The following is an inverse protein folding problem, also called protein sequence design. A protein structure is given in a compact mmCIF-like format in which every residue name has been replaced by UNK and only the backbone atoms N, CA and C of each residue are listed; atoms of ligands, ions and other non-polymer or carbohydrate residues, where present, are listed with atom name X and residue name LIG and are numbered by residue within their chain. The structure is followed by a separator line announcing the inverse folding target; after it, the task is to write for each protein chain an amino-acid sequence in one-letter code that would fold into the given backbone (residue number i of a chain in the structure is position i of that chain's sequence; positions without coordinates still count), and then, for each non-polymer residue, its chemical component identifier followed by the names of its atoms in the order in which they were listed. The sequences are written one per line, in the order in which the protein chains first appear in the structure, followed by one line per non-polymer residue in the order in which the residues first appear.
data_IF_719863679851
#
_entry.id   IF_719863679851
#
_cell.length_a   1.000
_cell.length_b   1.000
_cell.length_c   1.000
_cell.angle_alpha   90.00
_cell.angle_beta   90.00
_cell.angle_gamma   90.00
#
_symmetry.space_group_name_H-M   'P 1'
#
loop_
_entity.id
_entity.type
_entity.pdbx_description
1 polymer ?
#
# COMPACT_ATOMS: atom_id res chain seq x y z
N UNK A 1 2.58 10.98 -17.44
CA UNK A 1 1.79 11.55 -17.59
C UNK A 1 2.01 12.13 -16.75
N UNK A 2 1.83 12.04 -17.24
CA UNK A 2 2.21 13.08 -15.88
C UNK A 2 1.08 13.48 -15.47
N UNK A 3 0.84 12.59 -14.84
CA UNK A 3 0.21 13.34 -13.37
C UNK A 3 0.85 14.80 -13.16
N UNK A 4 0.30 15.58 -13.69
CA UNK A 4 1.26 17.37 -13.04
C UNK A 4 0.89 17.35 -11.66
N UNK A 5 1.93 18.23 -10.93
CA UNK A 5 1.79 18.48 -9.64
C UNK A 5 0.62 19.14 -9.03
N UNK A 6 0.19 19.69 -9.67
CA UNK A 6 -0.99 20.62 -9.86
C UNK A 6 -2.42 19.36 -9.45
N UNK A 7 -2.38 18.19 -9.97
CA UNK A 7 -3.83 17.24 -9.91
C UNK A 7 -2.96 16.53 -8.69
N UNK A 8 -1.92 15.94 -8.42
CA UNK A 8 -1.41 15.35 -7.31
C UNK A 8 -1.88 16.21 -5.92
N UNK A 9 -1.28 17.90 -5.60
CA UNK A 9 -2.09 18.56 -4.92
C UNK A 9 -3.52 18.56 -4.56
N UNK A 10 -4.38 18.74 -5.77
CA UNK A 10 -5.68 18.60 -5.16
C UNK A 10 -6.05 17.28 -4.89
N UNK A 11 -5.44 16.05 -5.33
CA UNK A 11 -5.86 14.99 -4.88
C UNK A 11 -5.53 14.72 -3.45
N UNK A 12 -4.43 15.28 -2.88
CA UNK A 12 -4.02 14.93 -1.90
C UNK A 12 -4.73 15.84 -0.64
N UNK A 13 -5.17 16.88 -1.30
CA UNK A 13 -6.20 18.16 -0.50
C UNK A 13 -7.37 17.81 -0.27
N UNK A 14 -8.14 16.66 -1.60
CA UNK A 14 -9.21 16.41 -1.22
C UNK A 14 -9.29 15.35 -0.32
N UNK A 15 -8.39 14.66 -0.21
CA UNK A 15 -8.44 13.23 0.42
C UNK A 15 -8.31 13.68 2.10
N UNK A 16 -7.33 14.72 2.47
CA UNK A 16 -7.63 15.47 3.18
C UNK A 16 -8.95 15.42 4.66
N UNK A 17 -9.67 16.31 3.20
CA UNK A 17 -10.90 16.38 3.58
C UNK A 17 -11.88 14.74 4.00
N UNK A 18 -11.42 14.04 2.75
CA UNK A 18 -12.24 13.03 3.51
C UNK A 18 -11.76 12.02 4.41
N UNK A 19 -10.97 12.33 4.89
CA UNK A 19 -10.06 11.46 5.70
C UNK A 19 -9.93 12.47 7.10
N UNK A 20 -10.92 12.06 7.93
CA UNK A 20 -11.11 13.17 9.04
C UNK A 20 -10.28 13.05 9.70
N UNK A 21 -9.33 13.90 9.74
CA UNK A 21 -8.52 14.83 11.18
C UNK A 21 -7.57 13.95 12.11
N UNK A 22 -7.18 12.84 11.50
CA UNK A 22 -6.29 11.86 12.88
C UNK A 22 -4.47 11.52 11.87
N UNK A 23 -3.86 12.39 11.99
CA UNK A 23 -2.70 12.47 11.92
C UNK A 23 -2.03 11.36 11.25
N UNK A 24 -2.39 10.01 12.14
CA UNK A 24 -1.81 8.75 11.80
C UNK A 24 -2.58 8.04 10.83
N UNK A 25 -3.80 8.45 10.66
CA UNK A 25 -4.69 7.77 9.48
C UNK A 25 -4.32 8.69 7.81
N UNK A 26 -3.84 10.12 8.17
CA UNK A 26 -3.30 10.54 6.58
C UNK A 26 -2.15 10.02 6.45
N UNK A 27 -1.30 9.54 7.57
CA UNK A 27 0.36 9.26 7.45
C UNK A 27 0.19 7.55 6.88
N UNK A 28 -1.22 6.64 7.38
CA UNK A 28 -0.86 5.57 6.34
C UNK A 28 -1.10 5.78 5.32
N UNK A 29 -2.09 6.10 4.73
CA UNK A 29 -2.72 5.93 3.50
C UNK A 29 -1.59 7.14 2.64
N UNK A 30 -0.99 8.22 2.94
CA UNK A 30 0.12 8.64 2.45
C UNK A 30 1.66 7.75 2.24
N UNK A 31 1.82 7.05 3.22
CA UNK A 31 2.94 5.31 3.26
C UNK A 31 2.66 4.87 2.25
N UNK A 32 1.48 4.46 2.35
CA UNK A 32 1.27 3.27 1.51
C UNK A 32 1.18 3.45 -0.33
N UNK A 33 0.64 5.01 -0.34
CA UNK A 33 0.60 5.51 -1.62
C UNK A 33 2.02 5.80 -1.93
N UNK A 34 2.75 6.14 -1.28
CA UNK A 34 4.48 6.44 -1.94
C UNK A 34 4.79 4.79 -2.11
N UNK A 35 4.58 3.73 -1.33
CA UNK A 35 4.83 2.86 -1.60
C UNK A 35 4.10 2.32 -3.14
N UNK A 36 3.14 2.50 -3.46
CA UNK A 36 2.95 2.08 -4.63
C UNK A 36 3.32 2.37 -5.68
N UNK A 37 3.76 4.14 -5.57
CA UNK A 37 3.97 4.74 -6.64
C UNK A 37 5.73 4.52 -7.04
N UNK A 38 6.35 3.47 -5.94
CA UNK A 38 7.40 3.08 -5.94
C UNK A 38 7.25 1.80 -6.53
N UNK A 39 7.01 0.92 -6.30
CA UNK A 39 6.61 -0.71 -6.47
C UNK A 39 5.67 -0.37 -7.76
N UNK A 40 5.03 -0.09 -8.52
CA UNK A 40 4.15 0.26 -9.11
C UNK A 40 5.10 -0.32 -10.91
N UNK A 41 6.02 0.86 -10.96
CA UNK A 41 7.15 0.44 -12.26
C UNK A 41 7.91 -0.74 -11.83
N UNK A 42 8.33 -1.22 -10.97
CA UNK A 42 8.30 -2.63 -11.24
C UNK A 42 7.96 -4.27 -11.36
N UNK A 43 6.74 -3.79 -10.62
CA UNK A 43 5.72 -4.46 -11.16
C UNK A 43 5.46 -4.69 -12.33
N UNK A 44 5.50 -3.68 -13.21
CA UNK A 44 5.04 -3.25 -14.95
C UNK A 44 6.55 -3.73 -15.62
N UNK A 45 7.86 -3.85 -14.55
CA UNK A 45 8.65 -4.15 -15.57
C UNK A 45 8.89 -6.19 -15.16
N UNK A 46 8.05 -6.51 -14.90
CA UNK A 46 8.35 -8.06 -14.22
C UNK A 46 8.05 -8.59 -16.05
N UNK A 47 8.69 -9.87 -16.05
CA UNK A 47 8.29 -10.45 -17.55
C UNK A 47 6.90 -10.64 -17.92
N UNK A 48 7.02 -10.37 -19.44
CA UNK A 48 5.60 -10.26 -20.02
C UNK A 48 4.47 -11.61 -19.60
N UNK A 49 5.23 -12.51 -19.59
CA UNK A 49 4.38 -13.89 -19.28
C UNK A 49 3.84 -13.95 -17.98
N UNK A 50 3.95 -12.81 -16.91
CA UNK A 50 3.75 -13.27 -15.69
C UNK A 50 2.48 -11.58 -15.64
N UNK A 51 2.17 -11.15 -16.96
CA UNK A 51 1.20 -10.09 -16.76
C UNK A 51 0.04 -10.20 -16.45
N UNK A 52 -0.80 -11.34 -16.35
CA UNK A 52 -1.99 -11.84 -16.08
C UNK A 52 -1.89 -12.68 -15.45
N UNK A 53 -0.54 -12.82 -14.30
CA UNK A 53 -0.93 -13.59 -13.39
C UNK A 53 -0.56 -12.84 -12.04
N UNK A 54 1.11 -13.03 -11.99
CA UNK A 54 1.56 -12.25 -10.85
C UNK A 54 1.30 -10.96 -10.67
N UNK A 55 1.87 -10.01 -11.62
CA UNK A 55 1.43 -8.91 -12.33
C UNK A 55 0.22 -8.30 -11.36
N UNK A 56 -0.72 -8.96 -12.59
CA UNK A 56 -1.98 -8.55 -11.54
C UNK A 56 -2.65 -8.60 -10.30
N UNK A 57 -2.09 -10.00 -10.00
CA UNK A 57 -2.40 -9.58 -8.76
C UNK A 57 -1.72 -8.49 -7.62
N UNK A 58 -0.30 -8.62 -7.98
CA UNK A 58 0.44 -7.75 -6.79
C UNK A 58 -0.60 -6.29 -7.28
N UNK A 59 -1.18 -5.78 -8.45
CA UNK A 59 -1.73 -4.49 -8.83
C UNK A 59 -2.97 -4.61 -7.94
N UNK A 60 -4.02 -5.60 -8.19
CA UNK A 60 -5.34 -5.97 -7.18
C UNK A 60 -4.79 -5.67 -6.07
N UNK A 61 -3.63 -6.75 -5.05
CA UNK A 61 -3.48 -6.49 -4.03
C UNK A 61 -3.61 -4.65 -3.29
N UNK A 62 -2.58 -4.44 -3.95
CA UNK A 62 -2.15 -3.44 -3.44
C UNK A 62 -3.57 -2.09 -3.54
N UNK A 63 -4.47 -1.81 -4.93
CA UNK A 63 -5.90 -1.17 -5.22
C UNK A 63 -6.55 -2.01 -3.83
N UNK A 64 -6.43 -3.13 -3.45
CA UNK A 64 -7.60 -3.22 -2.29
C UNK A 64 -6.93 -2.49 -1.03
N UNK A 65 -5.30 -2.82 -0.64
CA UNK A 65 -5.27 -1.98 0.26
C UNK A 65 -5.82 -0.62 0.60
N UNK A 66 -5.52 0.12 -0.98
CA UNK A 66 -5.81 1.19 -0.57
C UNK A 66 -7.12 2.03 -0.36
N UNK A 67 -8.00 1.18 -0.79
CA UNK A 67 -9.55 1.41 -0.72
C UNK A 67 -9.81 1.07 0.65
N UNK A 68 -9.62 -0.04 1.16
CA UNK A 68 -9.55 -0.48 2.89
C UNK A 68 -9.46 0.42 3.36
N UNK A 69 -8.21 1.44 3.29
CA UNK A 69 -7.83 1.84 4.22
C UNK A 69 -8.50 3.30 3.83
N UNK A 70 -9.16 3.94 2.83
CA UNK A 70 -10.36 4.87 2.57
C UNK A 70 -11.30 4.33 3.57
N UNK A 71 -12.09 3.09 2.95
CA UNK A 71 -13.43 2.39 3.89
C UNK A 71 -13.22 2.72 5.40
N UNK A 72 -11.79 2.26 5.88
CA UNK A 72 -12.14 2.11 6.97
C UNK A 72 -11.86 3.15 7.74
N UNK A 73 -11.13 4.55 7.48
CA UNK A 73 -11.40 5.58 8.10
C UNK A 73 -12.54 6.42 7.62
N UNK A 74 -13.44 5.99 6.98
CA UNK A 74 -14.87 6.43 7.13
C UNK A 74 -15.88 5.18 8.14
N UNK A 75 -15.32 4.42 8.56
CA UNK A 75 -16.45 3.33 9.25
C UNK A 75 -16.20 4.38 10.64
N UNK A 76 -17.78 3.49 11.57
CA UNK A 76 -17.76 3.41 12.89
C UNK A 76 -17.06 2.53 13.51
N UNK A 77 -16.72 1.47 12.92
CA UNK A 77 -15.65 0.65 13.72
C UNK A 77 -14.52 -0.02 12.70
N UNK A 78 -13.84 0.76 13.22
CA UNK A 78 -12.29 1.42 12.59
C UNK A 78 -11.41 0.39 12.64
N UNK A 79 -11.72 -0.54 14.03
CA UNK A 79 -10.62 -1.88 14.33
C UNK A 79 -10.39 -2.93 13.75
N UNK A 80 -11.70 -3.40 12.99
CA UNK A 80 -12.06 -4.31 12.11
C UNK A 80 -11.68 -3.97 11.03
N UNK A 81 -12.03 -3.02 10.21
CA UNK A 81 -11.41 -2.58 8.96
C UNK A 81 -9.84 -2.92 8.81
N UNK A 82 -9.21 -2.32 10.16
CA UNK A 82 -7.51 -2.07 10.06
C UNK A 82 -6.85 -3.97 10.14
N UNK A 83 -7.73 -4.46 10.28
CA UNK A 83 -7.23 -5.31 10.41
C UNK A 83 -7.87 -6.38 9.63
N UNK A 84 -8.46 -5.86 9.09
CA UNK A 84 -9.09 -6.19 7.28
C UNK A 84 -7.31 -6.01 6.19
N UNK A 85 -6.98 -4.63 6.64
CA UNK A 85 -5.63 -3.99 5.73
C UNK A 85 -4.34 -5.01 6.28
N UNK A 86 -4.28 -5.04 7.38
CA UNK A 86 -3.43 -6.12 7.82
C UNK A 86 -3.40 -6.64 7.74
N UNK A 87 -4.48 -8.00 7.55
CA UNK A 87 -4.23 -9.50 6.77
C UNK A 87 -4.18 -9.08 4.74
N UNK A 88 -4.56 -7.93 4.40
CA UNK A 88 -4.34 -7.44 2.75
C UNK A 88 -2.72 -7.35 3.12
N UNK A 89 -2.46 -6.65 3.66
CA UNK A 89 -0.93 -6.34 3.92
C UNK A 89 0.24 -7.08 3.81
N UNK A 90 -0.11 -8.59 4.45
CA UNK A 90 0.58 -9.25 4.70
C UNK A 90 0.44 -10.73 3.44
N UNK A 91 -0.80 -10.45 2.85
CA UNK A 91 -0.88 -10.95 1.67
C UNK A 91 -0.03 -10.39 0.24
N UNK A 92 0.18 -8.92 0.21
CA UNK A 92 1.27 -8.47 -0.15
C UNK A 92 2.44 -8.49 0.03
N UNK A 93 2.97 -8.64 1.24
CA UNK A 93 4.29 -9.25 1.84
C UNK A 93 4.85 -10.52 1.09
N UNK A 94 3.36 -11.38 1.25
CA UNK A 94 4.02 -13.06 0.54
C UNK A 94 4.28 -12.80 -0.78
N UNK A 95 3.37 -11.87 -1.66
CA UNK A 95 3.93 -11.44 -3.15
C UNK A 95 4.91 -11.05 -3.08
N UNK A 96 5.34 -9.87 -2.49
CA UNK A 96 6.98 -9.60 -2.81
C UNK A 96 8.07 -10.51 -2.73
N UNK A 97 7.48 -11.53 -1.52
CA UNK A 97 8.63 -12.90 -0.71
C UNK A 97 8.50 -13.73 -1.94
N UNK A 98 7.59 -14.01 -2.80
CA UNK A 98 7.35 -14.93 -4.21
C UNK A 98 8.11 -14.22 -5.51
N UNK A 99 7.67 -12.81 -5.68
CA UNK A 99 8.81 -12.33 -6.37
C UNK A 99 10.17 -12.07 -6.27
N UNK A 100 10.66 -12.11 -5.03
CA UNK A 100 12.31 -12.52 -5.13
C UNK A 100 12.57 -13.93 -4.97
N UNK A 101 12.19 -14.52 -4.93
CA UNK A 101 12.44 -15.78 -5.33
C UNK A 101 12.62 -16.55 -6.82
N UNK A 102 11.86 -15.59 -7.54
CA UNK A 102 12.02 -15.33 -8.74
C UNK A 102 12.84 -15.48 -9.66
N UNK A 103 13.54 -14.08 -8.84
CA UNK A 103 15.12 -13.84 -9.64
C UNK A 103 14.80 -12.33 -9.28
N UNK A 104 16.19 -11.94 -10.11
CA UNK A 104 16.89 -10.41 -10.01
C UNK A 104 16.06 -9.37 -11.60
N UNK A 105 15.30 -10.51 -11.90
CA UNK A 105 14.79 -10.19 -13.25
C UNK A 105 13.18 -9.38 -12.80
N UNK A 106 12.69 -10.11 -11.96
CA UNK A 106 11.28 -9.67 -11.17
C UNK A 106 12.08 -8.23 -10.17
N UNK A 107 12.55 -8.81 -8.83
CA UNK A 107 12.58 -7.88 -7.87
C UNK A 107 14.27 -8.35 -7.59
N UNK A 108 15.00 -7.51 -7.42
CA UNK A 108 16.15 -7.65 -7.31
C UNK A 108 16.63 -7.30 -5.87
N UNK A 109 17.40 -7.93 -5.05
CA UNK A 109 17.68 -7.44 -3.81
C UNK A 109 17.44 -6.02 -3.03
N UNK A 110 17.80 -5.09 -3.99
CA UNK A 110 18.13 -3.89 -3.58
C UNK A 110 16.47 -3.20 -3.03
N UNK A 111 15.50 -3.35 -4.40
CA UNK A 111 14.33 -3.16 -4.51
C UNK A 111 13.34 -3.70 -3.81
N UNK A 112 13.70 -5.52 -3.00
CA UNK A 112 13.45 -5.67 -2.32
C UNK A 112 13.48 -5.16 -0.88
N UNK A 113 14.70 -4.82 -0.41
CA UNK A 113 15.34 -4.29 0.78
C UNK A 113 14.15 -2.65 1.33
N UNK A 114 14.06 -2.14 -0.21
CA UNK A 114 13.45 -1.24 -0.22
C UNK A 114 12.06 -1.23 0.30
N UNK A 115 11.28 -2.20 -0.93
CA UNK A 115 10.14 -2.41 -0.28
C UNK A 115 9.26 -2.74 0.93
N UNK A 116 10.59 -3.69 1.68
CA UNK A 116 10.44 -4.24 2.90
C UNK A 116 10.46 -2.42 3.96
N UNK A 117 11.21 -1.94 3.55
CA UNK A 117 11.68 -0.59 4.48
C UNK A 117 9.86 -0.17 4.35
N UNK A 118 9.37 0.18 3.26
CA UNK A 118 7.55 0.83 3.07
C UNK A 118 7.30 0.52 4.18
N UNK A 119 6.79 -0.91 3.39
CA UNK A 119 5.97 -1.53 4.22
C UNK A 119 6.01 -1.96 5.64
N UNK A 120 6.84 -2.12 5.98
CA UNK A 120 7.69 -1.75 7.53
C UNK A 120 6.84 -0.65 8.26
N UNK A 121 7.12 0.42 7.77
CA UNK A 121 6.66 1.78 8.24
C UNK A 121 4.94 1.68 7.71
N UNK A 122 4.73 1.36 6.88
CA UNK A 122 2.87 1.23 6.96
C UNK A 122 2.26 0.04 7.89
N UNK A 123 3.14 -1.04 8.05
CA UNK A 123 2.95 -2.20 9.42
C UNK A 123 2.48 -1.03 10.63
N UNK A 124 3.33 -0.54 11.12
CA UNK A 124 4.32 0.04 12.08
C UNK A 124 3.45 1.59 12.35
N UNK A 125 2.66 1.36 11.50
CA UNK A 125 1.79 3.09 11.02
C UNK A 125 0.52 2.13 11.83
N UNK A 126 -0.29 1.53 10.78
CA UNK A 126 -1.17 0.85 11.10
C UNK A 126 -1.66 -0.16 12.70
N UNK A 127 -0.38 -0.79 13.04
CA UNK A 127 -0.15 -1.26 14.56
C UNK A 127 -0.60 -0.36 15.24
N UNK A 128 -0.07 0.74 15.65
CA UNK A 128 -0.52 1.64 15.92
C UNK A 128 -2.31 2.18 15.99
N UNK A 129 -2.51 2.24 15.01
CA UNK A 129 -3.89 2.37 15.07
C UNK A 129 -4.46 1.13 15.67
N UNK A 130 -4.61 0.23 15.64
CA UNK A 130 -5.09 -1.05 15.82
C UNK A 130 -4.72 -1.03 17.15
N UNK A 131 -4.08 -0.75 17.91
CA UNK A 131 -3.70 -0.73 19.67
C UNK A 131 -4.47 0.08 19.94
N UNK A 132 -4.39 1.50 19.78
CA UNK A 132 -4.99 2.76 19.82
C UNK A 132 -6.90 2.42 20.16
N UNK A 133 -7.53 1.71 18.68
CA UNK A 133 -8.86 1.02 18.73
C UNK A 133 -9.06 0.55 19.82
N UNK A 134 -8.23 -0.26 20.28
CA UNK A 134 -8.82 -1.65 21.19
C UNK A 134 -8.79 -0.85 22.35
N UNK A 135 -8.11 0.45 23.05
CA UNK A 135 -8.37 0.83 23.99
C UNK A 135 -9.73 1.53 24.65
#
# INVERSE_FOLDING_TARGET
MPCNSGLLNSGAARYEKVISGNVANLALFQKFTDFMDYFEPIVNRFPSYEKNSLCVNIQNCMQRIMEKIIITNRSRNKVAGWYDVDTELEILRAYIRRSRKKGSKYLSIRSHETAVKYLSEVGRILGGLIKKGNQ
#
